data_IF_635210890135
#
_entry.id   IF_635210890135
#
_cell.length_a   1.000
_cell.length_b   1.000
_cell.length_c   1.000
_cell.angle_alpha   90.00
_cell.angle_beta   90.00
_cell.angle_gamma   90.00
#
_symmetry.space_group_name_H-M   'P 1'
#
loop_
_entity.id
_entity.type
_entity.pdbx_description
1 polymer ?
#
# COMPACT_ATOMS: atom_id res chain seq x y z
N UNK A 1 -14.28 44.89 37.06
CA UNK A 1 -14.88 44.56 35.71
C UNK A 1 -13.31 44.08 34.97
N UNK A 2 -13.38 42.89 35.01
CA UNK A 2 -11.97 42.78 33.68
C UNK A 2 -12.58 41.26 33.05
N UNK A 3 -12.93 41.30 31.81
CA UNK A 3 -13.67 40.47 30.79
C UNK A 3 -12.30 39.55 30.79
N UNK A 4 -12.52 37.68 30.59
CA UNK A 4 -11.73 36.65 30.13
C UNK A 4 -11.69 37.25 28.77
N UNK A 5 -10.33 37.05 28.30
CA UNK A 5 -9.82 37.57 26.69
C UNK A 5 -9.25 36.34 26.05
N UNK A 6 -10.29 35.41 25.87
CA UNK A 6 -9.71 34.38 24.43
C UNK A 6 -8.38 33.39 24.54
N UNK A 7 -8.94 32.26 24.92
CA UNK A 7 -7.92 31.38 25.11
C UNK A 7 -8.49 29.77 23.79
N UNK A 8 -9.69 30.45 22.77
CA UNK A 8 -10.37 29.72 22.06
C UNK A 8 -9.09 29.30 20.46
N UNK A 9 -8.06 29.69 20.27
CA UNK A 9 -7.57 29.34 19.36
C UNK A 9 -6.57 28.44 19.21
N UNK A 10 -6.30 27.33 19.71
CA UNK A 10 -5.35 26.38 19.16
C UNK A 10 -5.87 25.27 19.33
N UNK A 11 -7.08 24.60 19.79
CA UNK A 11 -7.57 23.46 19.35
C UNK A 11 -7.76 22.62 18.36
N UNK A 12 -8.40 23.34 17.63
CA UNK A 12 -9.49 23.30 16.07
C UNK A 12 -8.15 22.90 14.69
N UNK A 13 -6.57 22.96 14.85
CA UNK A 13 -6.14 22.24 13.96
C UNK A 13 -5.38 20.71 14.32
N UNK A 14 -5.77 19.86 15.36
CA UNK A 14 -5.23 18.76 15.31
C UNK A 14 -6.31 17.83 15.02
N UNK A 15 -7.66 18.26 15.41
CA UNK A 15 -8.75 17.43 15.19
C UNK A 15 -9.03 17.37 14.13
N UNK A 16 -8.89 18.09 13.04
CA UNK A 16 -8.66 17.88 11.42
C UNK A 16 -8.00 17.11 10.70
N UNK A 17 -7.08 16.93 11.10
CA UNK A 17 -5.90 15.94 10.58
C UNK A 17 -6.33 14.71 11.26
N UNK A 18 -6.81 14.28 12.11
CA UNK A 18 -7.02 13.11 13.00
C UNK A 18 -8.07 12.55 12.15
N UNK A 19 -9.06 13.50 11.58
CA UNK A 19 -10.24 13.28 11.03
C UNK A 19 -10.31 12.75 9.93
N UNK A 20 -9.12 13.72 9.02
CA UNK A 20 -8.48 13.50 7.89
C UNK A 20 -8.08 11.28 7.49
N UNK A 21 -7.44 11.16 8.76
CA UNK A 21 -6.93 10.00 8.83
C UNK A 21 -8.17 8.51 8.71
N UNK A 22 -9.09 8.98 10.30
CA UNK A 22 -9.82 8.39 10.38
C UNK A 22 -11.06 8.00 9.06
N UNK A 23 -10.99 8.72 8.18
CA UNK A 23 -11.71 8.92 7.25
C UNK A 23 -11.60 8.09 5.89
N UNK A 24 -10.16 7.99 6.03
CA UNK A 24 -9.15 7.59 5.16
C UNK A 24 -9.01 5.84 4.97
N UNK A 25 -8.89 5.89 6.51
CA UNK A 25 -8.96 4.19 7.39
C UNK A 25 -10.42 3.86 6.98
N UNK A 26 -11.42 4.40 6.73
CA UNK A 26 -12.99 4.36 6.88
C UNK A 26 -13.21 4.06 5.31
N UNK A 27 -12.25 4.87 4.26
CA UNK A 27 -12.29 4.47 3.12
C UNK A 27 -12.09 3.34 2.11
N UNK A 28 -10.63 3.13 2.77
CA UNK A 28 -9.69 1.85 2.90
C UNK A 28 -10.50 0.28 3.16
N UNK A 29 -11.31 0.87 4.60
CA UNK A 29 -12.00 -0.36 5.21
C UNK A 29 -13.30 -0.72 4.07
N UNK A 30 -13.85 0.40 3.72
CA UNK A 30 -15.24 -0.28 2.23
C UNK A 30 -14.81 -0.59 1.07
N UNK A 31 -13.39 -0.09 0.68
CA UNK A 31 -12.76 -0.53 -0.38
C UNK A 31 -12.44 -2.27 -0.51
N UNK A 32 -12.04 -2.41 0.72
CA UNK A 32 -11.84 -3.97 1.11
C UNK A 32 -13.60 -4.93 1.37
N UNK A 33 -14.08 -4.02 1.70
CA UNK A 33 -15.63 -4.45 2.56
C UNK A 33 -16.54 -5.18 0.45
N UNK A 34 -15.92 -4.32 -0.16
CA UNK A 34 -16.45 -4.48 -1.15
C UNK A 34 -15.61 -5.66 -2.30
N UNK A 35 -14.40 -5.42 -2.17
CA UNK A 35 -13.12 -6.87 -2.49
C UNK A 35 -13.39 -8.08 -2.29
N UNK A 36 -14.11 -7.88 -0.85
CA UNK A 36 -14.42 -9.17 -0.33
C UNK A 36 -15.90 -9.87 -1.00
N UNK A 37 -16.71 -9.06 -1.24
CA UNK A 37 -17.85 -9.21 -1.80
C UNK A 37 -18.20 -9.67 -3.33
N UNK A 38 -16.61 -8.85 -4.11
CA UNK A 38 -16.66 -9.19 -5.07
C UNK A 38 -16.13 -10.44 -5.41
N UNK A 39 -15.00 -11.48 -4.75
CA UNK A 39 -14.75 -12.50 -4.83
C UNK A 39 -15.57 -13.41 -4.50
N UNK A 40 -16.85 -12.96 -3.74
CA UNK A 40 -18.02 -14.19 -3.43
C UNK A 40 -18.65 -14.34 -4.64
N UNK A 41 -18.72 -13.16 -5.61
CA UNK A 41 -19.33 -13.66 -6.78
C UNK A 41 -18.25 -14.83 -7.74
N UNK A 42 -18.62 -15.89 -8.91
CA UNK A 42 -17.84 -16.65 -8.63
C UNK A 42 -17.74 -15.57 -10.59
N UNK A 43 -17.02 -14.70 -10.62
CA UNK A 43 -16.23 -14.22 -11.79
C UNK A 43 -15.15 -15.06 -12.10
N UNK A 44 -14.53 -14.86 -13.23
CA UNK A 44 -13.24 -15.15 -13.61
C UNK A 44 -12.02 -15.33 -13.08
N UNK A 45 -11.52 -16.55 -12.55
CA UNK A 45 -10.22 -16.51 -11.90
C UNK A 45 -9.75 -15.02 -12.21
N UNK A 46 -9.08 -15.05 -13.69
CA UNK A 46 -8.25 -14.07 -13.56
C UNK A 46 -8.48 -12.30 -13.57
N UNK A 47 -9.79 -12.56 -13.44
CA UNK A 47 -9.94 -10.75 -13.04
C UNK A 47 -10.08 -10.72 -11.24
N UNK A 48 -10.23 -11.72 -10.69
CA UNK A 48 -9.90 -11.69 -8.90
C UNK A 48 -8.88 -11.88 -8.77
N UNK A 49 -7.76 -12.40 -9.52
CA UNK A 49 -6.40 -12.29 -9.19
C UNK A 49 -5.80 -10.73 -9.85
N UNK A 50 -6.30 -10.51 -10.31
CA UNK A 50 -5.63 -9.33 -10.96
C UNK A 50 -6.56 -8.22 -9.99
N UNK A 51 -7.47 -7.91 -9.71
CA UNK A 51 -8.19 -6.93 -8.87
C UNK A 51 -7.37 -7.06 -7.29
N UNK A 52 -7.39 -8.35 -6.69
CA UNK A 52 -6.52 -8.63 -5.44
C UNK A 52 -4.96 -7.82 -5.69
N UNK A 53 -4.15 -7.90 -6.62
CA UNK A 53 -3.14 -7.58 -6.73
C UNK A 53 -3.20 -6.05 -6.77
N UNK A 54 -4.31 -5.53 -7.45
CA UNK A 54 -4.20 -4.21 -7.93
C UNK A 54 -4.70 -3.36 -6.80
N UNK A 55 -5.61 -3.95 -5.83
CA UNK A 55 -6.37 -3.34 -4.58
C UNK A 55 -5.13 -3.17 -3.70
N UNK A 56 -4.12 -4.51 -3.66
CA UNK A 56 -3.49 -4.72 -2.18
C UNK A 56 -1.94 -3.77 -2.86
N UNK A 57 -1.66 -3.27 -4.03
CA UNK A 57 -1.04 -2.62 -4.21
C UNK A 57 -1.51 -0.88 -3.90
N UNK A 58 -2.68 -0.96 -4.06
CA UNK A 58 -3.27 1.00 -4.13
C UNK A 58 -3.90 0.67 -2.62
N UNK A 59 -4.28 -0.01 -1.99
CA UNK A 59 -4.26 -0.16 -0.90
C UNK A 59 -3.19 0.25 0.30
N UNK A 60 -1.72 -0.35 -0.15
CA UNK A 60 -1.15 0.00 0.61
C UNK A 60 0.09 1.16 0.40
N UNK A 61 -0.39 1.65 -0.82
CA UNK A 61 0.38 3.03 -1.31
C UNK A 61 -0.99 4.07 -0.72
N UNK A 62 -2.02 4.15 -0.57
CA UNK A 62 -3.16 5.02 0.09
C UNK A 62 -2.31 4.68 1.51
N UNK A 63 -2.01 3.63 2.04
CA UNK A 63 -1.64 3.88 3.61
C UNK A 63 -0.30 4.60 3.90
N UNK A 64 0.65 4.46 3.24
CA UNK A 64 1.71 5.33 3.00
C UNK A 64 1.88 6.61 3.04
N UNK A 65 0.84 7.04 1.78
CA UNK A 65 0.95 8.31 1.56
C UNK A 65 -0.14 8.73 2.61
N UNK A 66 -0.80 8.69 3.02
CA UNK A 66 -1.60 8.68 4.04
C UNK A 66 -1.34 8.69 5.71
N UNK A 67 -0.83 7.40 5.61
CA UNK A 67 -0.83 7.21 7.74
C UNK A 67 0.41 7.50 7.85
N UNK A 68 1.48 7.68 6.96
CA UNK A 68 2.77 8.66 7.18
C UNK A 68 2.66 9.65 6.73
N UNK A 69 2.92 10.90 7.78
CA UNK A 69 2.13 12.18 7.40
C UNK A 69 3.15 12.76 5.93
N UNK A 70 3.16 12.29 4.89
CA UNK A 70 4.25 12.51 4.11
C UNK A 70 3.99 13.97 3.20
N UNK A 71 2.39 14.03 3.06
CA UNK A 71 2.29 15.54 2.91
C UNK A 71 2.86 16.56 3.28
N UNK A 72 3.38 16.26 4.42
CA UNK A 72 4.29 17.51 5.39
C UNK A 72 5.43 17.09 5.65
N UNK A 73 5.74 15.70 5.81
CA UNK A 73 7.47 15.63 5.76
C UNK A 73 7.88 14.88 4.52
N UNK A 74 8.90 15.85 4.38
CA UNK A 74 8.90 15.93 2.84
C UNK A 74 9.38 14.60 1.92
N UNK A 75 9.05 14.94 0.64
CA UNK A 75 9.03 14.10 -0.87
C UNK A 75 10.16 13.00 -0.33
N UNK A 76 10.91 13.31 0.10
CA UNK A 76 12.29 12.62 0.38
C UNK A 76 11.88 10.66 0.49
N UNK A 77 11.08 10.81 1.83
CA UNK A 77 10.93 9.52 2.48
C UNK A 77 10.03 8.91 0.97
N UNK A 78 9.14 9.87 0.59
CA UNK A 78 8.45 8.75 -0.97
C UNK A 78 9.21 8.55 -1.85
N UNK A 79 10.37 8.80 -2.03
CA UNK A 79 11.43 8.92 -3.16
C UNK A 79 12.47 7.50 -2.38
N UNK A 80 12.73 7.41 -1.40
CA UNK A 80 13.37 6.32 -0.32
C UNK A 80 12.47 4.82 -0.37
N UNK A 81 11.35 5.11 -0.48
CA UNK A 81 10.09 4.09 -0.29
C UNK A 81 10.64 3.48 -2.34
N UNK A 82 10.27 4.95 -2.80
CA UNK A 82 10.04 4.33 -4.37
C UNK A 82 11.35 3.84 -4.64
N UNK A 83 12.66 4.48 -4.17
CA UNK A 83 14.18 3.46 -4.38
C UNK A 83 13.90 1.69 -3.88
N UNK A 84 13.27 1.56 -2.20
CA UNK A 84 13.13 0.70 -1.61
C UNK A 84 12.30 -0.66 -3.00
N UNK A 85 11.59 0.33 -3.44
CA UNK A 85 10.17 -0.54 -4.37
C UNK A 85 10.68 -1.20 -5.76
N UNK A 86 11.42 -0.34 -6.22
CA UNK A 86 12.24 -0.50 -7.29
C UNK A 86 13.58 -1.32 -7.08
N UNK A 87 13.99 -1.57 -6.06
CA UNK A 87 15.39 -2.60 -5.94
C UNK A 87 14.50 -3.80 -5.62
N UNK A 88 13.79 -4.02 -4.78
CA UNK A 88 12.84 -5.11 -4.28
C UNK A 88 12.16 -5.79 -5.83
N UNK A 89 11.57 -4.73 -6.39
CA UNK A 89 11.27 -6.05 -7.54
C UNK A 89 12.05 -5.47 -8.40
N UNK A 90 13.14 -5.26 -8.94
CA UNK A 90 14.48 -5.52 -9.52
C UNK A 90 14.73 -6.87 -9.07
N UNK A 91 15.37 -7.01 -7.57
CA UNK A 91 15.82 -7.92 -7.20
C UNK A 91 15.31 -8.98 -7.27
N UNK A 92 13.60 -9.28 -6.93
CA UNK A 92 12.64 -10.09 -7.35
C UNK A 92 12.65 -10.63 -8.78
N UNK A 93 12.80 -9.81 -9.10
CA UNK A 93 12.63 -10.20 -10.80
C UNK A 93 14.12 -10.65 -11.45
N UNK A 94 15.22 -10.46 -10.52
CA UNK A 94 16.35 -11.00 -11.03
C UNK A 94 16.79 -12.34 -10.67
N UNK A 95 15.77 -12.46 -9.18
CA UNK A 95 15.68 -13.95 -8.96
C UNK A 95 15.23 -14.82 -9.90
N UNK A 96 14.30 -14.63 -9.93
CA UNK A 96 12.86 -15.24 -11.10
C UNK A 96 14.32 -15.45 -12.29
N UNK A 97 14.64 -14.53 -12.76
CA UNK A 97 15.47 -14.58 -14.29
C UNK A 97 16.45 -15.89 -14.05
N UNK A 98 16.94 -15.73 -12.43
CA UNK A 98 18.56 -16.39 -12.36
C UNK A 98 17.83 -17.76 -12.32
N UNK A 99 16.71 -18.16 -11.47
CA UNK A 99 16.43 -19.47 -11.00
C UNK A 99 15.45 -20.04 -12.26
N UNK A 100 15.12 -19.52 -13.20
CA UNK A 100 14.59 -19.57 -14.78
C UNK A 100 15.73 -20.54 -15.32
N UNK A 101 17.03 -19.43 -15.57
CA UNK A 101 18.01 -19.47 -16.27
C UNK A 101 18.36 -21.27 -16.13
N UNK A 102 17.87 -22.44 -16.76
CA UNK A 102 18.90 -23.64 -16.74
C UNK A 102 19.66 -24.24 -16.26
N UNK A 103 19.56 -24.18 -15.13
CA UNK A 103 20.90 -24.82 -14.47
C UNK A 103 20.24 -25.15 -12.99
N UNK A 104 18.71 -25.30 -12.79
CA UNK A 104 17.46 -25.97 -11.95
C UNK A 104 17.45 -27.34 -12.43
N UNK A 105 17.83 -27.88 -13.73
CA UNK A 105 17.71 -29.31 -14.15
C UNK A 105 18.74 -30.17 -13.50
N UNK A 106 18.34 -31.29 -12.43
CA UNK A 106 18.51 -32.17 -12.00
C UNK A 106 19.53 -33.36 -12.52
N UNK A 107 20.82 -32.98 -12.43
CA UNK A 107 22.06 -33.99 -13.46
C UNK A 107 21.56 -35.57 -12.86
N UNK A 108 20.26 -35.91 -12.44
CA UNK A 108 19.53 -37.29 -12.74
C UNK A 108 19.07 -37.80 -14.19
N UNK A 109 18.69 -36.64 -15.06
CA UNK A 109 18.12 -37.07 -16.48
C UNK A 109 19.42 -37.52 -17.68
N UNK A 110 20.39 -37.07 -17.23
CA UNK A 110 21.18 -37.23 -18.32
C UNK A 110 21.45 -38.73 -18.51
N UNK A 111 21.16 -39.58 -17.80
CA UNK A 111 21.66 -40.93 -18.03
C UNK A 111 20.31 -42.19 -18.09
N UNK A 112 19.31 -41.87 -18.79
CA UNK A 112 18.29 -42.67 -19.62
C UNK A 112 18.22 -42.76 -21.01
#
# INVERSE_FOLDING_TARGET
MSSPAASAGHHHADENKFQIYVQIAMLLAVITGIEIVIIFIPFATWLIVSSLVVLSVVKFLYVIFYFMHLKWDKAFCTILFFIGLVLATGTTWALLEIFDAKDSIPLTAQES
#
